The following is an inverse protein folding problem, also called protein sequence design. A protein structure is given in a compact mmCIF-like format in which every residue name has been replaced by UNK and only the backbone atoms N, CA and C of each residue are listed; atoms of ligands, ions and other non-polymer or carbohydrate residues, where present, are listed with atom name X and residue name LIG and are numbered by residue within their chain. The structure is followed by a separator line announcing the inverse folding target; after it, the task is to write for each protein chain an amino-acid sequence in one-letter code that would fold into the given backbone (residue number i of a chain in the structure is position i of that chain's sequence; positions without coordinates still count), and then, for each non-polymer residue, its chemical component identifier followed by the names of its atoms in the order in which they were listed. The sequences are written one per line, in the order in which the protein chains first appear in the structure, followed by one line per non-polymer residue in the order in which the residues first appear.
data_IF_313455830760
#
_entry.id   IF_313455830760
#
_cell.length_a   1.000
_cell.length_b   1.000
_cell.length_c   1.000
_cell.angle_alpha   90.00
_cell.angle_beta   90.00
_cell.angle_gamma   90.00
#
_symmetry.space_group_name_H-M   'P 1'
#
loop_
_entity.id
_entity.type
_entity.pdbx_description
1 polymer ?
#
# COMPACT_ATOMS: atom_id res chain seq x y z
N UNK A 1 -2.62 32.28 6.68
CA UNK A 1 -1.36 31.49 6.42
C UNK A 1 -3.07 30.56 6.74
N UNK A 2 -3.94 29.85 5.58
CA UNK A 2 -5.01 28.64 5.41
C UNK A 2 -4.62 27.65 5.62
N UNK A 3 -4.97 27.43 7.33
CA UNK A 3 -5.00 26.26 7.46
C UNK A 3 -5.54 24.51 6.48
N UNK A 4 -5.02 24.34 5.69
CA UNK A 4 -5.42 23.60 4.54
C UNK A 4 -5.63 21.78 5.05
N UNK A 5 -5.44 21.35 6.51
CA UNK A 5 -5.71 20.45 7.32
C UNK A 5 -6.33 20.42 8.66
N UNK A 6 -7.52 21.33 8.77
CA UNK A 6 -7.69 21.68 9.84
C UNK A 6 -8.94 21.19 10.47
N UNK A 7 -9.69 19.87 9.37
CA UNK A 7 -10.33 18.72 9.67
C UNK A 7 -10.39 17.55 8.75
N UNK A 8 -9.09 17.42 9.14
CA UNK A 8 -8.66 15.48 8.37
C UNK A 8 -8.17 15.24 9.59
N UNK A 9 -9.31 14.26 9.81
CA UNK A 9 -9.40 13.00 10.64
C UNK A 9 -8.38 11.69 10.22
N UNK A 10 -6.92 11.75 10.71
CA UNK A 10 -6.09 10.49 10.65
C UNK A 10 -5.72 9.41 11.95
N UNK A 11 -6.66 8.41 11.83
CA UNK A 11 -6.63 7.36 12.41
C UNK A 11 -6.17 5.66 12.31
N UNK A 12 -6.06 5.02 13.27
CA UNK A 12 -5.86 3.66 12.55
C UNK A 12 -6.86 2.82 12.70
N UNK A 13 -7.18 1.33 12.10
CA UNK A 13 -8.08 0.59 12.15
C UNK A 13 -7.51 -0.68 12.03
N UNK A 14 -8.33 -1.51 12.99
CA UNK A 14 -8.25 -3.04 13.12
C UNK A 14 -9.13 -3.54 11.92
N UNK A 15 -9.02 -4.73 11.04
CA UNK A 15 -9.60 -4.79 9.95
C UNK A 15 -9.18 -6.55 10.04
N UNK A 16 -10.20 -6.98 10.63
CA UNK A 16 -10.51 -8.63 10.20
C UNK A 16 -10.63 -9.25 8.80
N UNK A 17 -11.15 -8.53 8.10
CA UNK A 17 -11.46 -8.83 6.82
C UNK A 17 -10.04 -8.72 5.66
N UNK A 18 -9.13 -7.65 5.98
CA UNK A 18 -7.65 -7.67 5.46
C UNK A 18 -6.72 -8.66 6.07
N UNK A 19 -7.41 -9.01 7.41
CA UNK A 19 -6.61 -10.33 8.17
C UNK A 19 -6.68 -11.44 7.29
N UNK A 20 -8.56 -12.39 7.64
CA UNK A 20 -8.48 -13.00 6.48
C UNK A 20 -7.81 -13.35 4.83
N UNK A 21 -7.99 -12.15 4.20
CA UNK A 21 -7.33 -12.12 2.64
C UNK A 21 -6.01 -12.25 2.69
N UNK A 22 -5.02 -11.55 4.27
CA UNK A 22 -3.42 -12.36 3.99
C UNK A 22 -3.57 -13.81 4.69
N UNK A 23 -4.03 -13.90 5.48
CA UNK A 23 -4.04 -15.07 6.28
C UNK A 23 -4.62 -16.49 4.59
N UNK A 24 -5.34 -16.26 3.52
CA UNK A 24 -5.45 -17.13 2.80
C UNK A 24 -4.28 -16.68 2.20
N UNK A 25 -4.07 -15.59 1.94
CA UNK A 25 -2.94 -15.70 0.73
C UNK A 25 -1.39 -16.65 0.93
N UNK A 26 -1.41 -16.13 2.53
CA UNK A 26 -0.48 -16.78 3.14
C UNK A 26 -0.66 -17.93 2.60
N UNK A 27 -1.77 -18.92 2.96
CA UNK A 27 -1.67 -20.49 3.10
C UNK A 27 -1.77 -20.96 1.63
N UNK A 28 -2.33 -20.05 1.04
CA UNK A 28 -2.43 -20.77 -0.77
C UNK A 28 -1.67 -20.18 -1.74
N UNK A 29 -0.27 -20.04 -1.40
CA UNK A 29 0.57 -19.69 -2.75
C UNK A 29 0.81 -18.11 -2.55
N UNK A 30 0.94 -17.38 -1.83
CA UNK A 30 1.35 -15.73 -1.94
C UNK A 30 2.67 -15.98 -0.74
N UNK A 31 4.02 -16.05 -1.50
CA UNK A 31 5.26 -16.16 -1.22
C UNK A 31 6.48 -15.34 -1.44
N UNK A 32 5.50 -14.01 -2.24
CA UNK A 32 5.97 -12.64 -2.29
C UNK A 32 7.00 -12.39 -1.16
N UNK A 33 8.07 -11.95 -1.27
CA UNK A 33 9.47 -10.78 -0.46
C UNK A 33 10.23 -9.90 -1.41
N UNK A 34 9.89 -8.32 -1.16
CA UNK A 34 10.43 -7.84 -1.43
C UNK A 34 11.88 -7.27 -1.29
N UNK A 35 12.13 -8.57 -0.19
CA UNK A 35 13.81 -8.20 0.96
C UNK A 35 14.07 -9.46 0.59
N UNK A 36 15.90 -9.07 1.00
CA UNK A 36 16.68 -10.00 1.60
C UNK A 36 16.24 -11.24 2.83
N UNK A 37 15.87 -9.85 3.60
CA UNK A 37 15.39 -10.62 5.03
C UNK A 37 14.49 -11.66 4.91
N UNK A 38 13.68 -12.20 3.89
CA UNK A 38 12.47 -13.03 3.64
C UNK A 38 11.34 -12.83 4.39
N UNK A 39 10.66 -13.60 4.48
CA UNK A 39 9.12 -13.31 5.69
C UNK A 39 8.83 -13.31 6.63
N UNK A 40 8.43 -12.17 6.83
CA UNK A 40 8.23 -11.12 7.89
C UNK A 40 7.91 -12.36 9.63
N UNK A 41 8.30 -12.45 10.21
CA UNK A 41 8.03 -13.82 12.14
C UNK A 41 6.58 -13.81 11.96
N UNK A 42 5.73 -12.65 12.27
CA UNK A 42 4.12 -12.98 11.82
C UNK A 42 3.50 -13.88 11.24
N UNK A 43 3.87 -13.46 9.66
CA UNK A 43 3.56 -14.73 8.63
C UNK A 43 4.54 -15.82 8.71
N UNK A 44 5.93 -16.05 9.15
CA UNK A 44 5.81 -17.45 9.48
C UNK A 44 5.35 -18.29 10.84
N UNK A 45 4.93 -17.09 11.66
CA UNK A 45 4.15 -17.97 12.64
C UNK A 45 3.07 -18.56 12.39
N UNK A 46 1.65 -17.37 11.63
CA UNK A 46 0.56 -17.48 10.89
C UNK A 46 0.58 -18.82 10.57
N UNK A 47 1.76 -19.54 9.62
CA UNK A 47 2.08 -20.67 8.37
C UNK A 47 2.02 -21.66 9.24
N UNK A 48 3.34 -21.68 10.18
CA UNK A 48 3.50 -22.86 11.18
C UNK A 48 1.96 -23.26 11.75
N UNK A 49 1.43 -22.52 12.39
CA UNK A 49 0.33 -22.81 13.16
C UNK A 49 -0.79 -23.33 12.05
N UNK A 50 -0.81 -22.49 10.88
CA UNK A 50 -1.97 -23.56 10.03
C UNK A 50 -1.79 -24.67 9.09
N UNK A 51 -0.43 -24.18 8.51
CA UNK A 51 0.11 -25.20 7.14
C UNK A 51 -0.03 -27.12 7.41
N UNK A 52 -0.64 -27.38 8.61
CA UNK A 52 -0.80 -29.28 8.76
C UNK A 52 -2.36 -29.02 8.13
N UNK A 53 -3.19 -27.43 7.83
CA UNK A 53 -4.58 -28.30 6.85
C UNK A 53 -3.95 -27.92 5.19
N UNK A 54 -4.58 -28.44 4.36
CA UNK A 54 -5.02 -28.55 3.03
C UNK A 54 -5.76 -27.59 2.84
N UNK A 55 -5.49 -26.43 3.07
CA UNK A 55 -6.45 -25.08 2.76
C UNK A 55 -6.53 -25.18 0.94
N UNK A 56 -5.84 -25.58 0.38
CA UNK A 56 -6.20 -25.37 -1.09
C UNK A 56 -6.64 -26.58 -1.65
N UNK A 57 -6.94 -27.71 -1.32
CA UNK A 57 -7.83 -28.82 -1.49
C UNK A 57 -9.27 -28.40 -0.56
N UNK A 58 -9.80 -27.61 -0.03
CA UNK A 58 -10.58 -27.66 0.75
C UNK A 58 -11.41 -25.99 0.57
N UNK A 59 -10.52 -25.02 -0.39
CA UNK A 59 -10.89 -23.67 -0.66
C UNK A 59 -10.49 -23.88 -2.19
N UNK A 60 -10.45 -24.41 -2.91
CA UNK A 60 -10.05 -24.60 -4.49
C UNK A 60 -10.74 -23.27 -5.34
N UNK A 61 -11.93 -22.83 -5.21
CA UNK A 61 -12.30 -21.76 -5.80
C UNK A 61 -11.59 -20.54 -5.13
N UNK A 62 -11.09 -20.10 -3.67
CA UNK A 62 -10.80 -19.40 -3.46
C UNK A 62 -9.08 -19.08 -3.98
N UNK A 63 -8.46 -20.22 -3.83
CA UNK A 63 -7.28 -21.13 -4.36
C UNK A 63 -6.81 -19.91 -5.86
N UNK A 64 -8.11 -20.34 -6.77
CA UNK A 64 -8.25 -20.08 -8.17
C UNK A 64 -8.20 -18.64 -7.89
N UNK A 65 -8.91 -17.66 -7.13
CA UNK A 65 -8.77 -16.75 -7.30
C UNK A 65 -8.01 -15.96 -7.04
N UNK A 66 -7.05 -15.98 -5.62
CA UNK A 66 -5.73 -15.41 -5.37
C UNK A 66 -4.91 -15.63 -6.11
N UNK A 67 -4.71 -16.25 -6.86
CA UNK A 67 -3.58 -16.61 -7.80
C UNK A 67 -3.57 -15.83 -9.28
N UNK A 68 -5.00 -15.50 -9.74
CA UNK A 68 -5.43 -14.85 -10.76
C UNK A 68 -5.71 -13.04 -10.51
N UNK A 69 -5.69 -12.73 -8.97
CA UNK A 69 -5.68 -11.16 -8.56
C UNK A 69 -4.72 -10.80 -7.99
N UNK A 70 -4.03 -9.89 -8.47
CA UNK A 70 -3.02 -9.07 -7.08
C UNK A 70 -3.80 -8.70 -5.56
N UNK A 71 -3.38 -8.61 -5.16
CA UNK A 71 -3.68 -8.13 -3.76
C UNK A 71 -4.50 -6.65 -3.32
N UNK A 72 -3.76 -6.32 -4.44
CA UNK A 72 -4.52 -4.59 -4.75
C UNK A 72 -6.18 -4.95 -4.99
N UNK A 73 -6.52 -5.73 -5.64
CA UNK A 73 -7.54 -5.69 -6.35
C UNK A 73 -8.77 -6.32 -5.27
N UNK A 74 -8.18 -7.17 -4.92
CA UNK A 74 -8.88 -8.12 -3.73
C UNK A 74 -9.33 -7.08 -2.47
N UNK A 75 -7.94 -6.51 -2.18
CA UNK A 75 -8.61 -5.40 -0.87
C UNK A 75 -9.19 -4.45 -1.46
N UNK A 76 -9.34 -4.14 -2.90
CA UNK A 76 -10.11 -3.03 -3.44
C UNK A 76 -11.63 -2.86 -3.39
N UNK A 77 -11.93 -4.50 -3.63
CA UNK A 77 -13.07 -5.46 -3.66
C UNK A 77 -13.49 -5.34 -2.08
N UNK A 78 -13.09 -6.04 -1.10
CA UNK A 78 -13.10 -5.78 0.37
C UNK A 78 -13.91 -4.76 0.48
N UNK A 79 -13.07 -3.50 -0.20
CA UNK A 79 -13.40 -2.02 1.06
C UNK A 79 -14.62 -1.94 0.20
N UNK A 80 -14.68 -1.78 -1.33
CA UNK A 80 -15.50 -1.65 -1.82
C UNK A 80 -16.99 -2.24 -1.31
N UNK A 81 -16.93 -3.57 -0.95
CA UNK A 81 -17.89 -4.18 -0.58
C UNK A 81 -19.03 -3.62 1.13
N UNK A 82 -17.29 -3.48 1.82
CA UNK A 82 -17.97 -3.04 3.59
C UNK A 82 -18.32 -1.52 3.20
N UNK A 83 -18.21 -0.87 2.22
CA UNK A 83 -19.07 1.03 2.13
C UNK A 83 -20.26 0.51 1.68
N UNK A 84 -20.67 -0.63 0.85
CA UNK A 84 -22.08 -1.25 0.51
C UNK A 84 -21.69 -0.19 -1.33
N UNK A 85 -20.65 -0.18 -1.76
CA UNK A 85 -20.28 0.30 -2.73
C UNK A 85 -20.71 -0.95 -3.89
N UNK A 86 -21.46 -0.42 -5.47
CA UNK A 86 -21.59 -1.75 -6.44
C UNK A 86 -19.69 -2.09 -7.13
N UNK A 87 -20.01 -2.71 -6.57
CA UNK A 87 -18.98 -3.89 -6.84
C UNK A 87 -19.49 -4.79 -8.55
N UNK A 88 -19.32 -4.33 -9.88
CA UNK A 88 -19.52 -4.58 -10.60
C UNK A 88 -19.71 -5.84 -11.15
N UNK A 89 -21.01 -6.86 -11.01
CA UNK A 89 -21.56 -8.02 -10.42
C UNK A 89 -20.94 -9.38 -11.68
N UNK A 90 -19.82 -9.05 -11.64
CA UNK A 90 -18.54 -10.29 -12.34
C UNK A 90 -19.27 -11.51 -10.91
N UNK A 91 -19.80 -12.25 -11.42
CA UNK A 91 -19.83 -13.91 -10.93
C UNK A 91 -18.37 -14.25 -10.10
N UNK A 92 -17.54 -14.08 -10.35
CA UNK A 92 -16.30 -14.12 -9.24
C UNK A 92 -16.44 -13.35 -8.33
N UNK A 93 -16.74 -12.32 -8.93
CA UNK A 93 -16.79 -11.41 -6.88
C UNK A 93 -17.62 -11.83 -5.97
N UNK A 94 -18.48 -13.07 -6.50
CA UNK A 94 -19.78 -13.37 -5.17
C UNK A 94 -18.85 -14.71 -4.75
N UNK A 95 -18.33 -15.55 -5.97
CA UNK A 95 -17.73 -16.53 -5.31
C UNK A 95 -15.96 -15.97 -4.09
N UNK A 96 -15.94 -14.99 -4.77
CA UNK A 96 -14.51 -14.72 -3.92
C UNK A 96 -14.80 -14.40 -2.77
N UNK A 97 -15.62 -13.33 -2.29
CA UNK A 97 -16.54 -13.28 -1.06
C UNK A 97 -17.44 -14.46 0.35
N UNK A 98 -18.19 -15.05 -0.68
CA UNK A 98 -18.96 -16.19 -0.18
C UNK A 98 -17.71 -17.46 0.03
N UNK A 99 -16.78 -17.66 -0.68
CA UNK A 99 -15.32 -18.63 -0.15
C UNK A 99 -14.42 -17.69 0.52
N UNK A 100 -14.13 -16.35 0.74
CA UNK A 100 -13.56 -15.53 1.87
C UNK A 100 -14.30 -15.85 3.09
N UNK A 101 -15.46 -15.36 3.35
CA UNK A 101 -16.38 -15.46 4.16
C UNK A 101 -16.17 -16.81 4.99
N UNK A 102 -16.87 -17.86 4.81
CA UNK A 102 -16.48 -19.27 4.83
C UNK A 102 -15.20 -19.77 5.24
N UNK A 103 -14.00 -19.38 4.35
CA UNK A 103 -13.09 -19.41 5.29
C UNK A 103 -12.60 -18.73 6.56
N UNK A 104 -13.21 -17.84 6.60
CA UNK A 104 -13.28 -16.45 8.10
C UNK A 104 -13.96 -17.37 9.39
N UNK A 105 -15.25 -17.97 8.80
CA UNK A 105 -15.40 -19.01 10.34
C UNK A 105 -14.79 -20.33 10.92
N UNK A 106 -13.94 -20.45 9.85
CA UNK A 106 -12.75 -21.46 10.41
C UNK A 106 -12.77 -21.49 11.77
N UNK A 107 -12.42 -22.41 12.71
CA UNK A 107 -11.96 -22.39 14.04
C UNK A 107 -10.66 -21.75 14.35
N UNK A 108 -9.48 -22.13 13.62
CA UNK A 108 -8.47 -22.39 13.45
C UNK A 108 -8.32 -20.78 13.34
N UNK A 109 -9.03 -20.39 11.70
CA UNK A 109 -9.11 -18.75 11.17
C UNK A 109 -9.53 -17.54 12.31
N UNK A 110 -10.14 -17.83 13.08
CA UNK A 110 -10.75 -17.00 14.53
C UNK A 110 -10.02 -17.18 15.43
N UNK A 111 -9.41 -18.47 15.91
CA UNK A 111 -8.65 -18.68 17.13
C UNK A 111 -7.41 -17.62 16.33
N UNK A 112 -6.33 -17.39 15.49
CA UNK A 112 -5.47 -16.84 15.01
C UNK A 112 -5.74 -15.66 14.48
N UNK A 113 -7.32 -15.05 14.35
CA UNK A 113 -6.97 -13.70 14.31
C UNK A 113 -7.49 -12.75 15.46
N UNK A 114 -7.75 -13.59 16.64
CA UNK A 114 -7.57 -13.26 18.12
C UNK A 114 -5.89 -12.97 18.34
N UNK A 115 -5.27 -13.34 17.76
CA UNK A 115 -3.39 -14.02 18.20
C UNK A 115 -2.93 -12.50 17.86
N UNK A 116 -3.39 -12.43 16.20
CA UNK A 116 -2.82 -11.44 15.88
C UNK A 116 -3.49 -9.89 15.26
N UNK A 117 -4.78 -9.93 15.77
CA UNK A 117 -5.53 -8.44 16.53
C UNK A 117 -4.74 -7.95 17.51
N UNK A 118 -4.32 -8.02 18.55
CA UNK A 118 -3.38 -7.54 19.55
C UNK A 118 -1.99 -7.14 18.87
N UNK A 119 -1.39 -7.82 17.62
CA UNK A 119 -0.06 -7.51 17.44
C UNK A 119 -0.63 -6.38 15.96
N UNK A 120 -1.64 -5.82 15.58
CA UNK A 120 -2.17 -5.21 14.68
C UNK A 120 -2.57 -4.13 15.49
N UNK A 121 -2.95 -4.23 16.29
CA UNK A 121 -3.00 -2.87 17.36
C UNK A 121 -1.87 -2.35 17.45
N UNK A 122 -0.98 -3.01 18.45
CA UNK A 122 0.77 -2.70 18.42
C UNK A 122 1.27 -1.90 17.56
N UNK A 123 1.57 -2.41 16.56
CA UNK A 123 1.84 -1.84 15.02
C UNK A 123 1.57 -0.40 14.79
N UNK A 124 -0.02 -0.64 14.80
CA UNK A 124 -1.08 0.44 14.13
C UNK A 124 -0.59 1.73 14.95
N UNK A 125 -0.36 1.73 16.19
CA UNK A 125 0.00 3.01 17.27
C UNK A 125 1.11 3.76 16.86
N UNK A 126 2.04 2.73 16.57
CA UNK A 126 3.21 3.09 16.31
C UNK A 126 3.36 4.30 15.45
N UNK A 127 2.87 4.37 14.37
CA UNK A 127 3.71 5.14 13.34
C UNK A 127 2.88 6.47 13.26
N UNK A 128 1.43 6.40 13.69
CA UNK A 128 0.30 7.39 13.70
C UNK A 128 0.52 9.39 14.27
N UNK A 129 1.44 9.28 14.93
CA UNK A 129 2.11 10.84 15.29
C UNK A 129 2.66 10.87 14.61
N UNK A 130 3.28 10.56 14.44
CA UNK A 130 4.92 10.83 13.26
C UNK A 130 4.14 11.01 11.51
N UNK A 131 3.26 10.35 11.24
CA UNK A 131 2.55 10.02 9.99
C UNK A 131 1.72 11.44 10.44
N UNK A 132 0.73 11.77 11.14
CA UNK A 132 0.11 13.60 11.06
C UNK A 132 1.38 14.44 10.68
N UNK A 133 2.31 14.44 11.62
CA UNK A 133 3.02 15.13 10.73
C UNK A 133 3.70 15.61 9.69
N UNK A 134 3.89 14.36 9.01
CA UNK A 134 4.21 13.84 7.44
C UNK A 134 3.11 14.42 6.48
N UNK A 135 1.78 13.86 7.02
CA UNK A 135 0.55 14.60 6.32
C UNK A 135 1.00 16.37 6.19
N UNK A 136 0.95 17.12 7.02
CA UNK A 136 0.72 18.17 7.20
C UNK A 136 1.92 18.61 6.38
N UNK A 137 3.10 18.39 6.67
CA UNK A 137 4.45 18.55 5.95
C UNK A 137 4.06 18.53 4.58
N UNK A 138 3.49 17.45 3.88
CA UNK A 138 3.27 16.78 2.61
C UNK A 138 2.95 17.59 2.20
N UNK A 139 1.53 18.00 2.59
CA UNK A 139 0.34 19.10 1.96
C UNK A 139 0.86 20.72 1.65
N UNK A 140 1.38 21.40 2.87
CA UNK A 140 2.18 22.22 2.91
C UNK A 140 3.28 22.24 1.68
N UNK A 141 4.22 21.26 1.94
CA UNK A 141 4.80 21.46 0.63
C UNK A 141 4.60 20.88 -0.72
N UNK A 142 3.95 20.35 -1.12
CA UNK A 142 3.18 20.11 -2.52
C UNK A 142 2.09 21.38 -2.58
N UNK A 143 1.77 22.03 -1.85
CA UNK A 143 0.74 22.89 -1.87
C UNK A 143 -0.52 22.14 -2.47
N UNK A 144 -0.92 21.22 -2.27
CA UNK A 144 -2.00 20.17 -2.87
C UNK A 144 -3.04 20.28 -1.87
N UNK A 145 -4.35 20.32 -2.03
CA UNK A 145 -5.61 20.17 -1.18
C UNK A 145 -5.73 18.81 -0.93
N UNK A 146 -6.08 18.42 0.20
CA UNK A 146 -6.66 17.33 0.79
C UNK A 146 -7.90 17.28 0.93
N UNK A 147 -8.94 18.63 0.49
CA UNK A 147 -10.02 19.20 0.62
C UNK A 147 -11.14 17.85 0.76
N UNK A 148 -10.90 17.11 -0.70
CA UNK A 148 -11.93 15.99 -0.97
C UNK A 148 -11.78 15.25 0.15
N UNK A 149 -10.62 14.75 0.66
CA UNK A 149 -10.84 13.59 1.96
C UNK A 149 -11.09 14.29 3.49
N UNK A 150 -12.17 13.85 3.79
CA UNK A 150 -11.91 14.13 5.41
C UNK A 150 -11.37 13.40 6.01
N UNK A 151 -11.02 11.90 5.79
CA UNK A 151 -10.38 10.76 6.57
C UNK A 151 -9.08 10.16 6.00
N UNK A 152 -8.06 9.78 6.96
CA UNK A 152 -6.98 8.73 6.58
C UNK A 152 -7.48 8.01 7.47
N UNK A 153 -7.72 6.41 7.22
CA UNK A 153 -7.56 5.30 8.01
C UNK A 153 -6.40 4.47 7.60
N UNK A 154 -5.35 4.09 8.45
CA UNK A 154 -4.69 3.04 8.48
C UNK A 154 -4.21 1.87 8.83
N UNK A 155 -4.72 0.74 8.44
CA UNK A 155 -4.15 -0.49 8.93
C UNK A 155 -3.40 -1.37 8.28
N UNK A 156 -2.67 -1.35 9.67
CA UNK A 156 -1.28 -2.36 9.55
C UNK A 156 -1.92 -3.44 9.37
N UNK A 157 -0.61 -4.52 8.59
CA UNK A 157 -1.05 -5.75 8.09
C UNK A 157 0.15 -6.47 8.19
N UNK A 158 0.66 -7.33 9.29
CA UNK A 158 1.45 -8.03 9.77
C UNK A 158 1.73 -9.30 9.20
N UNK A 159 0.49 -9.43 7.99
CA UNK A 159 0.87 -10.58 7.62
C UNK A 159 1.26 -10.37 5.88
N UNK A 160 1.66 -9.12 5.24
CA UNK A 160 2.08 -8.92 4.26
C UNK A 160 4.14 -8.59 4.39
N UNK A 161 4.25 -9.02 3.08
CA UNK A 161 6.21 -8.80 2.62
C UNK A 161 6.29 -7.32 3.01
N UNK A 162 7.80 -7.33 3.52
CA UNK A 162 8.20 -6.12 4.59
C UNK A 162 7.93 -4.74 3.13
N UNK A 163 8.01 -3.70 3.90
CA UNK A 163 7.52 -2.47 3.08
C UNK A 163 7.13 -2.38 1.90
N UNK A 164 5.54 -3.44 1.78
CA UNK A 164 4.45 -3.21 0.44
C UNK A 164 3.55 -2.40 1.36
N UNK A 165 2.92 -1.48 0.49
CA UNK A 165 1.62 -1.09 0.66
C UNK A 165 0.74 -1.27 -0.47
N UNK A 166 -0.85 -0.43 -0.05
CA UNK A 166 -1.37 -0.20 -0.59
C UNK A 166 -2.55 0.48 -0.14
N UNK A 167 -3.01 1.13 -1.23
CA UNK A 167 -3.44 2.73 -1.47
C UNK A 167 -4.83 2.67 -2.20
N UNK A 168 -6.36 3.42 -1.47
CA UNK A 168 -6.85 3.68 -1.92
C UNK A 168 -7.78 4.83 -1.86
N UNK A 169 -8.44 5.12 -2.67
CA UNK A 169 -9.56 6.65 -2.59
C UNK A 169 -10.66 6.37 -2.66
N UNK A 170 -11.64 5.86 -1.47
CA UNK A 170 -13.60 5.78 -1.66
C UNK A 170 -14.07 6.91 -1.22
N UNK A 171 -15.01 7.55 -1.74
CA UNK A 171 -15.61 8.56 -1.35
C UNK A 171 -14.23 9.78 -0.96
N UNK A 172 -14.76 9.92 0.24
CA UNK A 172 -13.81 10.86 1.29
C UNK A 172 -13.12 10.35 2.09
N UNK A 173 -12.77 9.00 1.82
CA UNK A 173 -12.03 8.09 3.06
C UNK A 173 -10.73 7.76 2.28
N UNK A 174 -8.95 8.05 2.39
CA UNK A 174 -7.96 7.15 2.06
C UNK A 174 -7.63 6.50 2.91
N UNK A 175 -7.55 5.08 2.41
CA UNK A 175 -7.37 3.84 3.06
C UNK A 175 -5.70 3.62 2.89
N UNK A 176 -4.66 3.14 4.19
CA UNK A 176 -3.56 3.13 3.58
C UNK A 176 -3.28 1.40 3.99
N UNK A 177 -3.32 0.50 3.41
CA UNK A 177 -2.82 -0.75 4.16
C UNK A 177 -1.44 -0.75 4.17
N UNK A 178 -0.65 -1.42 4.64
CA UNK A 178 0.66 -0.83 5.02
C UNK A 178 1.43 -2.33 5.61
N UNK A 179 2.35 -2.96 5.09
CA UNK A 179 3.14 -4.60 5.27
C UNK A 179 3.96 -3.79 6.66
N UNK A 180 4.54 -4.69 7.05
CA UNK A 180 5.98 -4.75 8.30
C UNK A 180 6.83 -3.98 8.11
N UNK A 181 7.36 -3.05 8.81
CA UNK A 181 8.65 -1.93 8.66
C UNK A 181 7.58 -0.70 7.72
N UNK A 182 6.84 -0.35 7.94
CA UNK A 182 5.74 0.57 7.68
C UNK A 182 6.49 2.29 8.70
N UNK A 183 6.71 1.66 9.80
CA UNK A 183 7.23 2.37 11.04
C UNK A 183 8.51 2.83 10.86
N UNK A 184 9.54 1.98 10.30
CA UNK A 184 10.96 2.50 9.58
C UNK A 184 11.22 3.96 8.93
N UNK A 185 11.73 4.02 8.53
CA UNK A 185 12.56 5.77 7.51
C UNK A 185 11.80 6.38 7.71
N UNK A 186 10.84 7.12 8.84
CA UNK A 186 10.35 7.43 9.60
C UNK A 186 8.98 7.89 8.71
N UNK A 187 8.47 6.79 8.19
CA UNK A 187 7.28 6.58 7.73
C UNK A 187 6.98 6.78 6.12
N UNK A 188 7.77 6.55 5.39
CA UNK A 188 8.10 6.55 4.10
C UNK A 188 6.86 6.09 3.68
N UNK A 189 7.40 4.70 3.60
CA UNK A 189 5.88 3.60 2.90
C UNK A 189 4.72 4.44 3.48
N UNK A 190 4.00 5.01 4.43
CA UNK A 190 3.33 5.63 4.21
C UNK A 190 3.19 6.82 3.95
N UNK A 191 3.87 7.37 3.43
CA UNK A 191 4.21 8.81 2.46
C UNK A 191 4.13 8.24 1.28
N UNK A 192 4.66 7.27 0.62
CA UNK A 192 4.60 6.45 -0.52
C UNK A 192 3.28 6.10 -1.44
N UNK A 193 2.60 5.78 -0.09
CA UNK A 193 1.02 5.31 -0.27
C UNK A 193 0.04 6.52 -0.55
N UNK A 194 0.36 7.24 0.31
CA UNK A 194 -0.46 8.65 0.28
C UNK A 194 -0.40 9.50 -0.52
N UNK A 195 0.90 9.46 -1.67
CA UNK A 195 0.72 10.24 -2.36
C UNK A 195 -0.01 9.64 -3.78
N UNK A 196 -0.01 8.87 -3.93
CA UNK A 196 -0.67 7.75 -4.46
C UNK A 196 -2.41 8.25 -4.75
N UNK A 197 -2.74 8.67 -3.99
CA UNK A 197 -4.22 9.11 -3.22
C UNK A 197 -4.05 10.41 -2.98
N UNK A 198 -3.20 11.77 -4.11
CA UNK A 198 -3.17 12.81 -4.16
C UNK A 198 -3.42 12.85 -5.45
N UNK A 199 -4.46 14.07 -5.73
CA UNK A 199 -4.74 14.89 -6.69
C UNK A 199 -3.36 15.68 -7.71
N UNK A 200 -2.23 14.71 -7.90
CA UNK A 200 -1.24 14.90 -8.16
C UNK A 200 -0.86 15.67 -9.71
N UNK A 201 -1.11 16.62 -9.97
CA UNK A 201 -1.11 16.94 -11.50
C UNK A 201 0.40 17.28 -12.20
N UNK A 202 0.91 16.52 -12.25
CA UNK A 202 2.93 16.51 -12.70
C UNK A 202 2.30 15.90 -14.22
N UNK A 203 2.81 16.36 -14.97
CA UNK A 203 3.80 15.89 -16.02
C UNK A 203 5.15 15.59 -16.59
N UNK A 204 5.47 14.66 -16.85
CA UNK A 204 6.29 13.75 -17.09
C UNK A 204 6.01 13.25 -18.56
N UNK A 205 7.78 13.46 -18.66
CA UNK A 205 7.53 13.06 -20.96
C UNK A 205 7.57 11.68 -21.63
N UNK A 206 6.26 11.30 -22.19
CA UNK A 206 5.92 10.15 -22.86
C UNK A 206 7.67 9.36 -22.94
N UNK A 207 8.21 9.83 -23.41
CA UNK A 207 9.46 9.29 -23.93
C UNK A 207 10.20 8.62 -22.50
N UNK A 208 9.90 8.87 -21.55
CA UNK A 208 10.28 8.35 -20.09
C UNK A 208 9.85 6.90 -19.81
N UNK A 209 8.53 6.85 -20.25
CA UNK A 209 7.59 6.07 -19.86
C UNK A 209 7.72 4.70 -20.76
N UNK A 210 8.98 3.97 -21.28
CA UNK A 210 9.09 2.81 -21.86
C UNK A 210 9.24 1.94 -21.00
N UNK A 211 8.17 0.98 -21.09
CA UNK A 211 8.00 -0.44 -20.75
C UNK A 211 8.66 -1.43 -21.00
N UNK A 212 9.32 -1.82 -19.76
CA UNK A 212 10.43 -2.94 -19.79
C UNK A 212 10.08 -4.54 -18.97
N UNK A 213 11.05 -5.09 -19.60
CA UNK A 213 10.39 -6.79 -19.03
C UNK A 213 10.60 -6.62 -17.34
N UNK A 214 11.64 -6.28 -16.82
CA UNK A 214 11.63 -6.08 -15.40
C UNK A 214 10.54 -5.22 -14.46
N UNK A 215 10.30 -4.01 -15.06
CA UNK A 215 8.42 -3.76 -15.21
C UNK A 215 8.00 -4.47 -15.16
N UNK A 216 7.30 -4.97 -15.65
CA UNK A 216 6.10 -5.88 -16.28
C UNK A 216 6.10 -6.57 -14.98
N UNK A 217 7.38 -7.82 -14.75
CA UNK A 217 7.22 -8.56 -13.63
C UNK A 217 7.35 -8.07 -12.77
N UNK A 218 7.33 -6.96 -12.16
CA UNK A 218 7.30 -5.97 -11.10
C UNK A 218 5.82 -5.98 -10.59
N UNK A 219 4.63 -6.00 -11.78
CA UNK A 219 3.29 -5.88 -11.45
C UNK A 219 2.97 -4.30 -12.51
N UNK A 220 4.02 -3.94 -12.79
CA UNK A 220 3.72 -2.42 -13.86
C UNK A 220 3.48 -3.19 -15.28
N UNK A 221 2.27 -3.22 -15.86
CA UNK A 221 1.68 -3.63 -16.85
C UNK A 221 1.27 -2.79 -17.75
N UNK A 222 1.41 -1.53 -16.97
CA UNK A 222 0.49 0.05 -18.39
C UNK A 222 1.87 1.00 -18.21
N UNK A 223 1.78 2.10 -18.90
CA UNK A 223 2.18 3.46 -19.10
C UNK A 223 1.67 4.09 -18.06
N UNK A 224 0.23 4.04 -17.39
CA UNK A 224 -0.22 4.68 -16.75
C UNK A 224 0.31 4.54 -15.27
N UNK A 225 0.38 3.13 -14.98
CA UNK A 225 0.99 2.98 -13.82
C UNK A 225 2.51 3.34 -13.27
N UNK A 226 3.04 2.86 -14.78
CA UNK A 226 4.45 3.60 -14.45
C UNK A 226 5.11 5.14 -14.26
N UNK A 227 4.35 6.08 -14.83
CA UNK A 227 3.91 7.01 -14.69
C UNK A 227 3.81 7.49 -13.48
N UNK A 228 2.26 7.20 -12.74
CA UNK A 228 2.34 7.29 -11.35
C UNK A 228 3.42 7.00 -10.64
N UNK A 229 3.70 6.14 -10.65
CA UNK A 229 5.03 5.59 -9.98
C UNK A 229 6.34 6.49 -10.37
N UNK A 230 6.59 6.93 -11.23
CA UNK A 230 7.90 7.93 -11.33
C UNK A 230 7.60 9.10 -10.80
N UNK A 231 6.11 9.52 -10.54
CA UNK A 231 5.91 10.88 -9.78
C UNK A 231 5.57 10.62 -8.09
N UNK A 232 4.93 9.60 -7.98
CA UNK A 232 5.63 9.38 -6.47
C UNK A 232 6.64 9.18 -5.94
N UNK A 233 7.85 8.19 -6.62
CA UNK A 233 8.92 7.88 -6.29
C UNK A 233 9.67 9.24 -6.12
N UNK A 234 9.79 10.32 -7.06
CA UNK A 234 10.34 11.77 -7.42
C UNK A 234 10.15 12.76 -6.45
N UNK A 235 8.50 12.33 -6.28
CA UNK A 235 7.89 13.70 -5.16
C UNK A 235 8.68 12.98 -3.73
N UNK A 236 8.72 11.56 -3.26
CA UNK A 236 9.20 11.10 -2.65
C UNK A 236 10.73 11.66 -2.05
N UNK A 237 11.65 11.60 -3.05
CA UNK A 237 12.90 11.75 -3.38
C UNK A 237 12.76 13.16 -2.72
N UNK A 238 12.46 14.46 -3.74
CA UNK A 238 12.34 15.52 -3.32
C UNK A 238 11.66 15.80 -2.15
N UNK A 239 10.89 15.44 -1.67
CA UNK A 239 10.22 15.70 0.22
C UNK A 239 11.11 15.33 1.04
N UNK A 240 12.45 14.40 1.01
CA UNK A 240 13.03 13.81 1.49
C UNK A 240 14.38 14.49 1.61
N UNK A 241 14.76 14.91 0.29
CA UNK A 241 15.22 16.46 0.62
C UNK A 241 15.37 17.74 1.02
N UNK A 242 14.31 18.35 0.91
CA UNK A 242 13.58 19.42 1.17
C UNK A 242 13.00 19.56 2.57
N UNK A 243 12.29 18.42 3.14
CA UNK A 243 11.87 18.96 4.17
C UNK A 243 12.46 17.72 5.22
N UNK A 244 13.02 17.02 4.48
CA UNK A 244 14.11 16.20 6.08
C UNK A 244 15.53 16.19 5.54
N UNK A 245 16.29 17.44 4.66
CA UNK A 245 17.59 17.04 4.70
C UNK A 245 18.38 15.77 4.38
N UNK A 246 17.53 14.99 3.54
CA UNK A 246 18.57 13.92 3.12
C UNK A 246 19.45 13.88 1.83
N UNK A 247 20.45 13.67 1.93
CA UNK A 247 21.35 13.12 0.50
C UNK A 247 20.58 12.23 -0.25
N UNK A 248 20.31 12.81 -1.18
CA UNK A 248 19.15 11.64 -2.33
C UNK A 248 20.15 11.20 -3.23
N UNK A 249 21.62 12.07 -3.16
CA UNK A 249 22.37 10.99 -4.27
C UNK A 249 21.98 9.27 -3.96
N UNK A 250 22.24 8.69 -3.09
CA UNK A 250 22.05 7.63 -2.54
C UNK A 250 20.24 7.03 -3.04
N UNK A 251 19.80 7.61 -2.97
CA UNK A 251 18.11 7.45 -3.05
C UNK A 251 17.87 7.37 -4.43
N UNK A 252 18.20 8.34 -5.23
CA UNK A 252 18.56 8.25 -6.64
C UNK A 252 19.16 6.76 -7.23
N UNK A 253 20.48 6.33 -6.95
CA UNK A 253 21.09 5.56 -7.31
C UNK A 253 20.40 3.97 -6.68
N UNK A 254 19.49 3.86 -5.45
CA UNK A 254 18.80 3.01 -5.59
C UNK A 254 17.91 2.92 -6.19
N UNK A 255 17.11 4.13 -6.76
CA UNK A 255 15.43 4.05 -7.62
C UNK A 255 16.28 3.57 -9.19
N UNK A 256 17.10 3.80 -9.51
CA UNK A 256 17.84 3.99 -11.25
C UNK A 256 17.63 2.20 -11.33
N UNK A 257 17.70 1.41 -10.34
CA UNK A 257 17.98 0.64 -10.53
C UNK A 257 16.64 -0.68 -11.24
N UNK A 258 15.02 0.19 -10.89
CA UNK A 258 13.89 -0.33 -11.23
C UNK A 258 13.44 1.07 -12.22
N UNK A 259 13.60 2.09 -11.76
CA UNK A 259 13.24 3.47 -12.63
C UNK A 259 14.32 4.46 -13.14
N UNK A 260 15.43 3.40 -14.01
CA UNK A 260 16.62 4.55 -14.92
C UNK A 260 16.28 6.04 -15.08
N UNK A 261 15.24 6.43 -15.44
CA UNK A 261 15.06 7.81 -16.01
C UNK A 261 14.34 8.81 -14.38
N UNK A 262 14.62 7.83 -12.98
CA UNK A 262 13.98 9.08 -11.86
C UNK A 262 14.77 9.83 -11.83
N UNK A 263 16.26 10.04 -12.21
CA UNK A 263 16.50 11.19 -11.80
C UNK A 263 16.49 12.55 -13.03
N UNK A 264 16.23 12.47 -14.32
CA UNK A 264 15.46 12.96 -15.18
C UNK A 264 13.87 13.67 -14.45
N UNK A 265 13.08 12.80 -14.14
CA UNK A 265 11.94 12.67 -13.77
C UNK A 265 11.78 13.55 -12.35
N UNK A 266 13.02 13.66 -11.63
CA UNK A 266 12.85 14.34 -10.20
C UNK A 266 13.60 16.09 -10.76
N UNK A 267 14.21 15.89 -11.78
CA UNK A 267 14.43 17.28 -12.03
C UNK A 267 13.55 17.86 -12.62
N UNK A 268 12.57 17.37 -14.03
CA UNK A 268 10.86 17.95 -14.04
C UNK A 268 10.09 18.21 -13.04
N UNK A 269 9.83 17.54 -11.86
CA UNK A 269 8.86 17.58 -11.16
C UNK A 269 9.47 19.06 -10.14
N UNK A 270 10.72 19.36 -10.13
CA UNK A 270 11.22 20.02 -8.95
C UNK A 270 11.00 21.75 -10.24
N UNK A 271 11.26 21.70 -11.08
CA UNK A 271 11.01 22.66 -12.20
C UNK A 271 9.59 23.00 -12.25
N UNK A 272 8.58 21.95 -11.98
CA UNK A 272 7.18 22.32 -11.78
C UNK A 272 6.74 22.25 -10.47
N UNK A 273 7.36 22.24 -9.57
CA UNK A 273 7.34 22.83 -7.93
C UNK A 273 7.56 24.26 -8.13
N UNK A 274 8.55 24.76 -8.85
CA UNK A 274 9.57 26.23 -8.73
C UNK A 274 10.64 26.04 -7.64
N UNK A 275 10.55 24.59 -7.19
CA UNK A 275 11.84 24.68 -6.45
C UNK A 275 13.40 24.35 -7.03
N UNK A 276 14.32 24.75 -6.46
CA UNK A 276 15.91 24.64 -6.80
C UNK A 276 16.44 23.55 -7.31
N UNK A 277 17.07 23.44 -8.37
CA UNK A 277 17.32 22.46 -8.50
C UNK A 277 18.41 21.55 -7.43
N UNK A 278 18.05 20.66 -6.67
CA UNK A 278 19.17 19.79 -6.15
C UNK A 278 20.55 19.30 -6.39
#
# INVERSE_FOLDING_TARGET
MNNHTHNLKIEYKISKEVFVLFAALNLMGYDDENNNRGMYWARKKLRNILLKNNWNKKYPQLQNILKKYHPYWLLNAIFLKLLGKNINKKSVWNTYFSNLENFSKEPLIKKTWLLFKNLQIKESKKPISVFKKEVNGLVKFLRVSIKDSKKIVIIFNSLDAYWRGYSFKIDKTIYIVAGPGADKNRVELLRHELLHCLDLKFHIDKNILKINKKLISMGYSSKKIINCEYIVRALNIIYESQMLNKNISKLIQKERQNFPKIKEVVGDIQRQLKIGNL
#
